data_IF_594908912294
#
_entry.id   IF_594908912294
#
_cell.length_a   1.000
_cell.length_b   1.000
_cell.length_c   1.000
_cell.angle_alpha   90.00
_cell.angle_beta   90.00
_cell.angle_gamma   90.00
#
_symmetry.space_group_name_H-M   'P 1'
#
loop_
_entity.id
_entity.type
_entity.pdbx_description
1 polymer ?
#
# COMPACT_ATOMS: atom_id res chain seq x y z
N UNK A 1 -7.49 -17.86 -14.78
CA UNK A 1 -7.60 -17.30 -13.56
C UNK A 1 -6.47 -16.46 -13.14
N UNK A 2 -6.02 -15.13 -13.42
CA UNK A 2 -6.79 -14.20 -13.23
C UNK A 2 -6.01 -12.84 -12.53
N UNK A 3 -5.25 -12.71 -13.72
CA UNK A 3 -4.27 -11.40 -13.14
C UNK A 3 -4.67 -9.85 -12.96
N UNK A 4 -5.89 -9.50 -13.38
CA UNK A 4 -6.51 -8.34 -13.20
C UNK A 4 -6.96 -8.44 -11.48
N UNK A 5 -7.66 -9.94 -10.84
CA UNK A 5 -7.50 -9.82 -9.91
C UNK A 5 -6.44 -9.52 -8.52
N UNK A 6 -5.34 -10.46 -8.83
CA UNK A 6 -3.88 -9.87 -7.87
C UNK A 6 -3.85 -8.32 -8.04
N UNK A 7 -3.95 -7.77 -9.05
CA UNK A 7 -3.52 -5.78 -9.05
C UNK A 7 -4.74 -5.32 -8.41
N UNK A 8 -5.91 -5.90 -8.45
CA UNK A 8 -7.12 -5.64 -7.57
C UNK A 8 -7.17 -5.53 -6.42
N UNK A 9 -6.60 -6.55 -5.86
CA UNK A 9 -5.88 -6.95 -4.23
C UNK A 9 -5.18 -6.41 -3.83
N UNK A 10 -4.37 -6.04 -4.40
CA UNK A 10 -2.93 -5.29 -4.09
C UNK A 10 -3.46 -4.22 -3.66
N UNK A 11 -4.25 -3.27 -5.05
CA UNK A 11 -4.92 -1.83 -4.47
C UNK A 11 -6.18 -1.75 -3.59
N UNK A 12 -6.78 -3.11 -3.37
CA UNK A 12 -7.80 -2.89 -2.35
C UNK A 12 -6.85 -2.86 -1.01
N UNK A 13 -6.04 -3.99 -1.07
CA UNK A 13 -5.20 -3.45 0.40
C UNK A 13 -4.15 -2.56 0.48
N UNK A 14 -4.38 -1.90 -0.15
CA UNK A 14 -3.13 -0.74 0.02
C UNK A 14 -3.82 0.76 0.32
N UNK A 15 -5.44 0.48 -0.29
CA UNK A 15 -6.50 1.24 -0.16
C UNK A 15 -6.93 1.18 2.04
N UNK A 16 -6.65 -0.20 1.84
CA UNK A 16 -7.31 -0.81 3.55
C UNK A 16 -6.02 0.25 4.62
N UNK A 17 -4.85 -0.28 4.23
CA UNK A 17 -3.69 0.35 4.96
C UNK A 17 -4.08 1.93 4.95
N UNK A 18 -3.65 2.50 4.15
CA UNK A 18 -4.56 4.11 4.20
C UNK A 18 -5.85 4.41 4.81
N UNK A 19 -6.52 3.46 5.09
CA UNK A 19 -7.66 4.22 5.87
C UNK A 19 -7.17 3.89 7.38
N UNK A 20 -6.69 2.83 7.46
CA UNK A 20 -6.21 2.68 8.77
C UNK A 20 -5.26 3.65 9.54
N UNK A 21 -4.50 4.35 8.63
CA UNK A 21 -2.87 4.78 8.69
C UNK A 21 -3.68 6.92 8.96
N UNK A 22 -5.22 7.02 7.92
CA UNK A 22 -5.97 7.98 8.27
C UNK A 22 -6.73 8.08 9.66
N UNK A 23 -7.49 6.91 9.90
CA UNK A 23 -7.89 6.69 11.50
C UNK A 23 -6.95 7.12 12.30
N UNK A 24 -5.76 6.34 12.46
CA UNK A 24 -5.33 6.64 13.36
C UNK A 24 -4.77 8.05 13.70
N UNK A 25 -4.52 8.65 12.69
CA UNK A 25 -3.94 10.13 12.55
C UNK A 25 -5.10 11.40 12.81
N UNK A 26 -6.44 10.61 12.22
CA UNK A 26 -7.81 11.61 12.78
C UNK A 26 -8.02 11.15 14.16
N UNK A 27 -7.60 10.47 15.08
CA UNK A 27 -8.01 10.21 16.61
C UNK A 27 -7.03 10.80 17.10
N UNK A 28 -5.53 11.37 16.34
CA UNK A 28 -4.40 11.83 17.47
C UNK A 28 -4.97 13.71 17.21
N UNK A 29 -5.47 14.04 16.05
CA UNK A 29 -6.36 15.41 15.95
C UNK A 29 -6.77 15.80 17.18
N UNK A 30 -7.78 14.95 17.64
CA UNK A 30 -8.15 15.90 18.66
C UNK A 30 -7.72 15.73 19.94
N UNK A 31 -6.57 15.15 20.04
CA UNK A 31 -5.54 15.36 21.41
C UNK A 31 -5.44 13.89 21.95
N UNK A 32 -5.58 12.80 21.37
CA UNK A 32 -5.57 11.48 22.01
C UNK A 32 -4.13 10.96 22.02
N UNK A 33 -2.90 11.06 22.58
CA UNK A 33 -1.50 10.77 22.55
C UNK A 33 -1.54 8.89 22.50
N UNK A 34 -1.30 8.86 21.37
CA UNK A 34 -0.89 7.69 20.95
C UNK A 34 0.61 7.49 21.29
N UNK A 35 1.04 7.23 21.99
CA UNK A 35 2.97 7.22 21.89
C UNK A 35 3.41 5.99 20.94
N UNK A 36 2.89 4.91 20.76
CA UNK A 36 2.51 4.14 19.25
C UNK A 36 2.68 4.55 17.92
N UNK A 37 1.76 5.82 18.14
CA UNK A 37 0.96 6.00 16.45
C UNK A 37 2.16 6.01 15.22
N UNK A 38 3.11 6.79 15.80
CA UNK A 38 3.87 6.96 14.98
C UNK A 38 4.80 5.39 14.51
N UNK A 39 4.85 4.39 15.01
CA UNK A 39 5.58 3.42 15.09
C UNK A 39 4.73 2.08 14.05
N UNK A 40 3.24 2.05 14.72
CA UNK A 40 2.43 1.74 13.68
C UNK A 40 2.34 2.41 12.42
N UNK A 41 2.25 3.49 11.92
CA UNK A 41 2.34 4.74 11.18
C UNK A 41 3.16 4.31 10.25
N UNK A 42 5.09 4.17 10.55
CA UNK A 42 5.49 4.03 9.95
C UNK A 42 5.81 1.87 9.50
N UNK A 43 5.42 1.42 10.19
CA UNK A 43 5.53 -0.14 9.87
C UNK A 43 4.07 -0.25 8.36
N UNK A 44 3.02 0.63 8.75
CA UNK A 44 2.20 0.59 7.44
C UNK A 44 2.80 0.80 6.36
N UNK A 45 3.78 2.39 6.39
CA UNK A 45 4.39 3.03 5.54
C UNK A 45 5.35 2.22 4.53
N UNK A 46 6.08 1.65 5.40
CA UNK A 46 7.06 0.32 4.92
C UNK A 46 6.45 -0.48 3.99
N UNK A 47 5.07 -1.05 4.73
CA UNK A 47 4.78 -2.60 3.79
C UNK A 47 3.74 -2.12 2.67
N UNK A 48 3.60 -0.49 2.77
CA UNK A 48 3.33 0.06 1.46
C UNK A 48 4.23 -0.15 0.30
N UNK A 49 5.69 1.01 1.16
CA UNK A 49 6.67 0.46 -0.09
C UNK A 49 6.92 -0.18 -0.87
N UNK A 50 7.44 -1.50 0.31
CA UNK A 50 7.65 -3.06 0.15
C UNK A 50 7.19 -3.44 -1.18
N UNK A 51 5.26 -3.45 -1.07
CA UNK A 51 4.49 -3.84 -2.04
C UNK A 51 4.86 -3.08 -3.47
N UNK A 52 4.98 -1.57 -3.55
CA UNK A 52 4.71 -0.75 -4.49
C UNK A 52 6.54 -1.03 -4.98
N UNK A 53 7.56 -1.36 -4.63
CA UNK A 53 9.00 -1.50 -5.47
C UNK A 53 8.82 -3.18 -5.58
N UNK A 54 7.92 -4.32 -5.33
CA UNK A 54 7.83 -5.33 -5.98
C UNK A 54 6.83 -5.34 -7.24
N UNK A 55 5.68 -4.55 -7.31
CA UNK A 55 4.96 -5.23 -8.03
C UNK A 55 4.74 -3.91 -9.17
N UNK A 56 5.42 -2.79 -9.19
CA UNK A 56 5.54 -1.76 -10.03
C UNK A 56 6.83 -2.15 -11.04
N UNK A 57 7.83 -2.72 -10.89
CA UNK A 57 8.90 -3.17 -12.02
C UNK A 57 8.22 -4.66 -12.71
N UNK A 58 7.61 -4.97 -11.89
CA UNK A 58 7.01 -6.36 -12.26
C UNK A 58 5.97 -5.76 -13.16
N UNK A 59 4.95 -4.77 -13.17
CA UNK A 59 4.11 -4.95 -14.26
C UNK A 59 4.93 -4.19 -15.72
N UNK A 60 5.54 -3.44 -15.16
CA UNK A 60 6.59 -2.46 -16.19
C UNK A 60 7.28 -3.46 -17.13
N UNK A 61 8.03 -4.28 -16.84
CA UNK A 61 8.97 -5.22 -17.11
C UNK A 61 8.06 -6.06 -18.24
N UNK A 62 6.85 -7.11 -17.94
CA UNK A 62 6.05 -7.37 -18.58
C UNK A 62 5.12 -6.59 -19.43
N UNK A 63 4.85 -5.39 -19.58
CA UNK A 63 3.79 -4.66 -20.30
C UNK A 63 5.39 -4.15 -21.55
N UNK A 64 6.10 -3.75 -21.36
CA UNK A 64 6.78 -4.38 -22.17
C UNK A 64 7.60 -5.44 -22.97
N UNK A 65 7.54 -6.36 -21.95
CA UNK A 65 7.70 -7.98 -23.48
C UNK A 65 6.24 -8.02 -24.06
N UNK A 66 5.08 -7.57 -23.43
CA UNK A 66 3.79 -7.57 -24.73
C UNK A 66 3.87 -6.79 -25.61
N UNK A 67 4.88 -5.56 -25.56
CA UNK A 67 4.79 -4.58 -26.83
C UNK A 67 5.65 -4.66 -27.80
N UNK A 68 6.53 -6.01 -27.66
CA UNK A 68 7.89 -6.70 -28.81
C UNK A 68 7.36 -7.40 -29.43
N UNK A 69 6.03 -8.18 -29.32
CA UNK A 69 5.40 -9.47 -30.22
C UNK A 69 4.51 -8.74 -31.42
#
# INVERSE_FOLDING_TARGET
MGRADWFALIFVFVGVCMILGASIVGLLAPGYLIPSAPLILYTIAMVIAMVATVVIPGVYIKKQNQKGE
#
